data_IF_479895109073
#
_entry.id   IF_479895109073
#
_cell.length_a   1.000
_cell.length_b   1.000
_cell.length_c   1.000
_cell.angle_alpha   90.00
_cell.angle_beta   90.00
_cell.angle_gamma   90.00
#
_symmetry.space_group_name_H-M   'P 1'
#
loop_
_entity.id
_entity.type
_entity.pdbx_description
1 polymer ?
#
# COMPACT_ATOMS: atom_id res chain seq x y z
N UNK A 1 10.94 -26.95 -15.02
CA UNK A 1 12.23 -27.29 -14.07
C UNK A 1 11.75 -29.02 -13.47
N UNK A 2 13.20 -29.24 -12.90
CA UNK A 2 12.65 -29.85 -11.62
C UNK A 2 11.54 -30.29 -10.83
N UNK A 3 11.59 -28.85 -10.17
CA UNK A 3 10.71 -27.77 -9.34
C UNK A 3 9.70 -27.07 -9.67
N UNK A 4 9.19 -27.63 -10.92
CA UNK A 4 7.77 -27.17 -11.64
C UNK A 4 8.56 -26.28 -13.01
N UNK A 5 7.09 -25.27 -13.40
CA UNK A 5 7.49 -24.69 -14.68
C UNK A 5 7.52 -23.45 -14.12
N UNK A 6 8.37 -22.41 -14.22
CA UNK A 6 8.89 -21.22 -14.69
C UNK A 6 8.36 -20.36 -15.03
N UNK A 7 7.06 -19.51 -14.16
CA UNK A 7 6.58 -18.41 -14.66
C UNK A 7 7.60 -17.06 -14.48
N UNK A 8 7.20 -16.16 -15.12
CA UNK A 8 8.02 -15.32 -15.20
C UNK A 8 6.85 -14.21 -15.85
N UNK A 9 6.64 -13.05 -15.24
CA UNK A 9 5.49 -11.64 -15.28
C UNK A 9 6.39 -10.58 -15.38
N UNK A 10 5.62 -9.74 -16.35
CA UNK A 10 6.03 -8.15 -16.23
C UNK A 10 5.37 -7.34 -15.28
N UNK A 11 5.04 -7.04 -14.72
CA UNK A 11 4.29 -5.91 -13.88
C UNK A 11 4.25 -4.48 -14.92
N UNK A 12 2.99 -4.37 -16.34
CA UNK A 12 3.26 -3.25 -16.80
C UNK A 12 2.02 -2.04 -16.25
N UNK A 13 1.85 -2.42 -14.93
CA UNK A 13 0.81 -1.17 -14.31
C UNK A 13 1.53 -0.18 -13.58
N UNK A 14 3.20 -0.29 -13.83
CA UNK A 14 3.85 0.80 -12.98
C UNK A 14 4.32 1.47 -14.16
N UNK A 15 3.38 2.35 -14.83
CA UNK A 15 4.00 3.55 -15.88
C UNK A 15 5.56 4.61 -15.58
N UNK A 16 6.58 4.32 -16.46
CA UNK A 16 7.56 4.97 -16.74
C UNK A 16 6.96 6.50 -16.78
N UNK A 17 7.82 7.27 -15.95
CA UNK A 17 7.34 8.88 -16.21
C UNK A 17 8.35 9.10 -17.58
N UNK A 18 7.48 10.17 -18.13
CA UNK A 18 7.84 11.04 -19.59
C UNK A 18 8.15 12.11 -18.93
N UNK A 19 9.96 12.50 -19.39
CA UNK A 19 10.35 14.06 -19.31
C UNK A 19 9.39 14.82 -19.00
N UNK A 20 9.00 15.40 -19.87
CA UNK A 20 7.90 16.61 -19.88
C UNK A 20 7.32 16.52 -18.65
N UNK A 21 6.57 15.39 -18.35
CA UNK A 21 5.96 15.57 -16.97
C UNK A 21 6.73 15.66 -15.67
N UNK A 22 7.80 15.10 -15.60
CA UNK A 22 8.69 15.55 -14.99
C UNK A 22 9.75 16.76 -14.25
N UNK A 23 9.36 17.86 -15.51
CA UNK A 23 9.40 19.03 -15.78
C UNK A 23 8.58 19.74 -14.82
N UNK A 24 7.26 19.46 -15.63
CA UNK A 24 6.20 19.97 -15.04
C UNK A 24 6.23 19.86 -13.23
N UNK A 25 6.42 18.64 -12.67
CA UNK A 25 6.13 18.17 -11.55
C UNK A 25 6.99 19.39 -11.12
N UNK A 26 8.43 19.87 -11.30
CA UNK A 26 9.09 20.68 -10.31
C UNK A 26 8.56 21.57 -10.09
N UNK A 27 7.73 22.61 -11.00
CA UNK A 27 7.05 23.50 -10.88
C UNK A 27 6.06 23.81 -9.82
N UNK A 28 5.11 22.86 -9.27
CA UNK A 28 4.46 22.68 -8.79
C UNK A 28 4.73 22.79 -7.47
N UNK A 29 3.79 23.57 -6.63
CA UNK A 29 4.12 23.76 -5.16
C UNK A 29 4.18 22.54 -4.18
N UNK A 30 5.25 22.29 -3.62
CA UNK A 30 5.49 21.13 -3.11
C UNK A 30 4.09 21.13 -1.59
N UNK A 31 2.94 20.11 -1.96
CA UNK A 31 1.96 19.70 -0.68
C UNK A 31 2.20 18.88 -0.58
N UNK A 32 2.13 18.59 0.72
CA UNK A 32 2.28 17.29 1.84
C UNK A 32 0.78 16.41 2.12
N UNK A 33 -0.22 16.72 0.97
CA UNK A 33 -0.96 16.22 1.52
C UNK A 33 -1.92 15.23 0.29
N UNK A 34 -1.80 14.39 0.22
CA UNK A 34 -1.40 13.18 1.25
C UNK A 34 -0.18 12.98 1.51
N UNK A 35 -0.28 12.54 2.96
CA UNK A 35 1.45 12.30 3.40
C UNK A 35 2.01 11.09 2.47
N UNK A 36 1.71 10.22 1.83
CA UNK A 36 2.02 8.77 1.71
C UNK A 36 0.85 8.22 0.53
N UNK A 37 1.02 7.34 -0.31
CA UNK A 37 -0.31 6.55 -0.96
C UNK A 37 -0.74 5.76 -0.39
N UNK A 38 -0.75 5.32 1.05
CA UNK A 38 -1.41 4.75 1.95
C UNK A 38 -2.36 4.97 3.09
N UNK A 39 -2.16 6.83 2.91
CA UNK A 39 -2.74 7.61 4.05
C UNK A 39 -4.52 7.36 3.50
N UNK A 40 -5.36 7.25 4.31
CA UNK A 40 -6.51 7.24 4.44
C UNK A 40 -7.28 8.25 3.74
N UNK A 41 -6.57 9.40 3.59
CA UNK A 41 -6.83 10.63 2.75
C UNK A 41 -6.68 10.47 1.32
N UNK A 42 -6.49 9.22 0.93
CA UNK A 42 -6.30 9.03 -0.79
C UNK A 42 -7.92 8.62 -0.90
N UNK A 43 -8.48 8.00 0.11
CA UNK A 43 -10.00 7.80 -0.77
C UNK A 43 -10.79 9.19 -1.19
N UNK A 44 -10.78 8.74 -2.75
CA UNK A 44 -11.44 9.72 -3.36
C UNK A 44 -10.61 11.37 -3.68
N UNK A 45 -9.41 11.35 -3.28
CA UNK A 45 -8.26 11.92 -3.78
C UNK A 45 -8.70 12.75 -5.27
N UNK A 46 -9.21 13.77 -5.61
CA UNK A 46 -8.65 13.74 -7.01
C UNK A 46 -7.50 14.11 -8.09
N UNK A 47 -5.99 13.74 -6.67
CA UNK A 47 -4.71 13.54 -7.61
C UNK A 47 -4.23 15.23 -7.81
N UNK A 48 -3.18 15.36 -8.25
CA UNK A 48 -2.54 16.46 -9.03
C UNK A 48 -1.20 15.73 -9.72
N UNK A 49 -0.53 16.65 -9.91
CA UNK A 49 0.53 16.46 -11.42
C UNK A 49 1.81 15.60 -10.93
N UNK A 50 1.94 15.26 -9.85
CA UNK A 50 2.92 14.39 -9.08
C UNK A 50 2.16 13.69 -8.26
N UNK A 51 1.06 13.49 -7.86
CA UNK A 51 0.27 12.58 -7.33
C UNK A 51 -1.14 11.79 -7.28
N UNK A 52 -1.01 10.51 -7.72
CA UNK A 52 -1.77 9.57 -8.86
C UNK A 52 -3.67 10.34 -8.08
N UNK A 53 -4.34 10.11 -9.02
CA UNK A 53 -5.80 10.36 -8.78
C UNK A 53 -6.01 8.95 -8.35
N UNK A 54 -7.32 9.05 -7.26
CA UNK A 54 -8.00 7.94 -6.24
C UNK A 54 -9.42 8.03 -6.19
N UNK A 55 -10.23 9.11 -7.13
CA UNK A 55 -11.61 9.15 -7.18
C UNK A 55 -12.01 8.22 -6.75
N UNK A 56 -12.18 7.48 -7.36
CA UNK A 56 -12.85 6.03 -7.03
C UNK A 56 -12.04 5.22 -6.34
N UNK A 57 -10.77 5.43 -5.44
CA UNK A 57 -10.11 4.41 -4.38
C UNK A 57 -11.40 4.32 -3.02
N UNK A 58 -11.39 3.46 -2.75
CA UNK A 58 -12.46 3.17 -1.26
C UNK A 58 -11.44 1.99 -0.59
N UNK A 59 -11.71 2.73 0.83
CA UNK A 59 -10.74 2.03 2.12
C UNK A 59 -11.75 1.91 3.01
N UNK A 60 -11.60 -0.50 3.17
CA UNK A 60 -12.67 -0.21 3.65
C UNK A 60 -12.03 -0.33 5.41
N UNK A 61 -12.85 0.16 6.56
CA UNK A 61 -12.26 0.47 8.14
C UNK A 61 -12.67 -0.71 8.85
N UNK A 62 -11.62 -1.41 9.58
CA UNK A 62 -11.76 -2.80 9.87
C UNK A 62 -11.15 -2.42 11.01
N UNK A 63 -11.88 -3.09 12.11
CA UNK A 63 -10.66 -2.91 13.46
C UNK A 63 -10.10 -4.29 14.17
N UNK A 64 -8.57 -3.81 14.33
CA UNK A 64 -7.59 -5.09 14.89
C UNK A 64 -7.30 -4.52 15.95
N UNK A 65 -7.66 -5.33 16.81
CA UNK A 65 -7.44 -4.86 18.86
C UNK A 65 -8.42 -3.63 18.86
N UNK A 66 -7.85 -2.50 19.78
CA UNK A 66 -8.28 -1.38 19.74
C UNK A 66 -8.48 0.23 18.67
N UNK A 67 -7.09 -0.40 17.79
CA UNK A 67 -7.02 0.32 16.71
C UNK A 67 -7.45 0.21 15.16
N UNK A 68 -7.91 1.48 14.49
CA UNK A 68 -9.07 1.47 13.02
C UNK A 68 -7.89 1.20 12.07
N UNK A 69 -8.10 0.24 11.61
CA UNK A 69 -7.16 -0.23 10.30
C UNK A 69 -8.36 0.25 9.02
N UNK A 70 -7.17 0.43 7.49
CA UNK A 70 -7.70 0.31 6.44
C UNK A 70 -7.50 -0.93 5.79
N UNK A 71 -8.06 -1.37 5.00
CA UNK A 71 -7.98 -2.47 3.92
C UNK A 71 -8.32 -2.03 2.60
N UNK A 72 -7.52 -1.89 1.74
CA UNK A 72 -7.85 -1.73 0.28
C UNK A 72 -7.11 -2.96 -0.77
N UNK A 73 -7.81 -2.75 -1.51
CA UNK A 73 -6.85 -4.12 -2.90
C UNK A 73 -5.72 -3.13 -3.39
N UNK A 74 -4.85 -3.94 -3.50
CA UNK A 74 -3.28 -3.45 -4.23
C UNK A 74 -3.95 -2.93 -6.12
N UNK A 75 -3.27 -1.75 -6.20
CA UNK A 75 -3.06 -1.47 -7.48
C UNK A 75 -2.34 -2.05 -8.52
N UNK A 76 -1.40 -2.78 -7.65
CA UNK A 76 -0.88 -3.67 -7.97
C UNK A 76 -0.55 -5.34 -7.53
N UNK A 77 -1.86 -5.70 -8.25
CA UNK A 77 -1.90 -7.12 -8.34
C UNK A 77 -1.39 -8.16 -8.99
N UNK A 78 -0.65 -9.17 -7.71
CA UNK A 78 -0.29 -10.42 -8.68
C UNK A 78 -1.00 -11.62 -8.46
N UNK A 79 -2.25 -11.62 -7.69
CA UNK A 79 -2.99 -12.49 -7.62
C UNK A 79 -4.34 -11.56 -7.27
N UNK A 80 -5.09 -12.47 -7.49
CA UNK A 80 -6.97 -12.42 -7.19
C UNK A 80 -7.03 -11.68 -5.98
N UNK A 81 -7.73 -10.68 -5.87
CA UNK A 81 -7.88 -10.06 -4.64
C UNK A 81 -6.22 -9.77 -3.66
N UNK A 82 -5.41 -9.38 -3.98
CA UNK A 82 -4.09 -8.58 -3.31
C UNK A 82 -4.43 -7.72 -2.53
N UNK A 83 -4.50 -7.67 -1.78
CA UNK A 83 -4.93 -6.40 -0.87
C UNK A 83 -3.71 -5.98 0.35
N UNK A 84 -3.69 -4.98 0.79
CA UNK A 84 -3.04 -3.91 1.47
C UNK A 84 -3.98 -3.75 2.94
N UNK A 85 -3.18 -3.69 4.31
CA UNK A 85 -3.98 -3.68 5.02
C UNK A 85 -2.86 -2.39 5.65
N UNK A 86 -3.29 -1.26 6.45
CA UNK A 86 -2.75 -0.22 6.78
C UNK A 86 -3.63 0.37 7.53
N UNK A 87 -2.79 1.40 8.41
CA UNK A 87 -2.97 1.74 9.60
C UNK A 87 -3.79 2.95 9.19
N UNK A 88 -4.37 3.49 10.23
CA UNK A 88 -5.62 4.63 10.00
C UNK A 88 -4.86 5.91 9.82
N UNK A 89 -3.96 6.21 10.28
CA UNK A 89 -2.71 7.06 11.19
C UNK A 89 -1.83 6.47 10.67
N UNK A 90 -0.87 7.80 10.04
CA UNK A 90 0.58 8.07 9.41
C UNK A 90 1.71 7.95 10.09
N UNK A 91 1.78 6.26 10.71
CA UNK A 91 2.98 6.42 11.73
C UNK A 91 3.83 4.98 10.87
N UNK A 92 5.01 5.91 11.22
CA UNK A 92 6.12 4.76 10.75
C UNK A 92 6.09 3.16 10.78
N UNK A 93 6.02 2.00 9.96
CA UNK A 93 5.93 0.71 10.09
C UNK A 93 7.08 0.56 11.01
N UNK A 94 6.68 -0.58 12.42
CA UNK A 94 7.31 -0.88 13.09
C UNK A 94 6.88 -2.68 13.67
N UNK A 95 7.84 -3.37 13.76
CA UNK A 95 7.98 -4.92 13.84
C UNK A 95 7.61 -5.27 15.18
N UNK A 96 6.68 -5.47 16.13
CA UNK A 96 6.64 -5.49 17.33
C UNK A 96 5.72 -6.92 17.64
N UNK A 97 5.41 -7.31 18.72
CA UNK A 97 4.24 -8.49 19.16
C UNK A 97 3.37 -8.23 18.45
N UNK A 98 2.85 -6.82 18.88
CA UNK A 98 1.19 -6.44 18.31
C UNK A 98 1.36 -6.40 16.71
N UNK A 99 2.37 -6.52 15.94
CA UNK A 99 2.43 -6.87 14.41
C UNK A 99 1.53 -8.32 14.22
N UNK A 100 1.86 -8.92 15.47
CA UNK A 100 1.94 -10.49 15.33
C UNK A 100 0.26 -10.86 15.55
N UNK A 101 0.02 -10.31 16.34
CA UNK A 101 -1.50 -10.19 16.93
C UNK A 101 -2.51 -10.07 15.71
N UNK A 102 -1.71 -8.58 15.36
CA UNK A 102 -2.95 -8.08 14.21
C UNK A 102 -2.82 -8.89 12.87
N UNK A 103 -1.66 -9.59 12.84
CA UNK A 103 -1.88 -10.66 11.54
C UNK A 103 -2.83 -11.63 11.65
N UNK A 104 -2.58 -12.47 12.67
CA UNK A 104 -3.64 -13.14 13.65
C UNK A 104 -4.81 -12.94 13.13
N UNK A 105 -4.89 -11.85 13.57
CA UNK A 105 -6.72 -11.47 13.64
C UNK A 105 -7.19 -11.05 12.05
N UNK A 106 -6.12 -10.90 11.48
CA UNK A 106 -6.84 -10.46 9.69
C UNK A 106 -6.89 -11.71 9.47
N UNK A 107 -6.37 -12.80 9.92
CA UNK A 107 -6.59 -14.02 9.11
C UNK A 107 -8.14 -15.10 9.42
N UNK A 108 -8.29 -14.02 10.83
CA UNK A 108 -9.34 -14.74 11.74
C UNK A 108 -10.70 -13.85 11.08
N UNK A 109 -10.80 -12.82 10.89
CA UNK A 109 -11.68 -11.78 9.60
C UNK A 109 -11.58 -12.26 8.73
N UNK A 110 -10.71 -13.02 7.89
CA UNK A 110 -10.75 -13.17 6.59
C UNK A 110 -10.20 -14.49 6.22
N UNK A 111 -11.17 -15.50 6.43
CA UNK A 111 -10.74 -17.33 6.43
C UNK A 111 -10.62 -17.19 5.00
N UNK A 112 -9.00 -18.03 4.90
CA UNK A 112 -8.59 -18.65 3.40
C UNK A 112 -7.36 -17.63 3.08
N UNK A 113 -7.60 -16.19 3.12
CA UNK A 113 -5.88 -15.10 3.00
C UNK A 113 -4.68 -15.79 3.97
N UNK A 114 -3.95 -15.42 3.35
CA UNK A 114 -2.35 -15.13 4.12
C UNK A 114 -2.60 -13.62 4.50
N UNK A 115 -1.75 -13.55 5.36
CA UNK A 115 -1.52 -12.10 5.94
C UNK A 115 0.04 -11.91 6.78
N UNK A 116 0.88 -11.04 6.07
CA UNK A 116 2.27 -10.32 6.11
C UNK A 116 2.48 -9.22 6.10
N UNK A 117 4.01 -8.62 6.73
CA UNK A 117 4.44 -7.81 6.52
C UNK A 117 5.64 -7.62 6.36
N UNK A 118 6.21 -6.47 5.77
CA UNK A 118 7.36 -6.38 5.54
C UNK A 118 8.24 -6.24 6.54
N UNK A 119 8.84 -6.16 6.63
CA UNK A 119 10.45 -5.81 7.68
C UNK A 119 10.69 -4.59 7.93
N UNK A 120 10.79 -3.69 8.85
CA UNK A 120 11.07 -2.38 9.34
C UNK A 120 12.33 -2.34 9.19
N UNK A 121 13.59 -3.04 8.63
CA UNK A 121 14.57 -2.77 8.24
C UNK A 121 14.47 -1.75 6.58
N UNK A 122 15.75 -0.58 6.62
CA UNK A 122 16.01 0.07 5.78
C UNK A 122 15.63 -0.69 4.05
N UNK A 123 16.18 -1.87 4.53
CA UNK A 123 16.19 -2.76 2.72
C UNK A 123 15.03 -3.47 2.03
N UNK A 124 13.99 -3.79 3.26
CA UNK A 124 12.66 -4.64 3.22
C UNK A 124 11.75 -3.50 2.46
N UNK A 125 11.16 -3.89 1.31
CA UNK A 125 9.74 -3.28 1.45
C UNK A 125 9.63 -2.04 0.71
N UNK A 126 10.68 -1.30 0.07
CA UNK A 126 10.94 0.29 -0.75
C UNK A 126 10.33 1.56 0.24
N UNK A 127 9.62 2.26 -1.02
CA UNK A 127 9.04 3.80 -0.20
C UNK A 127 7.86 3.54 0.23
N UNK A 128 7.46 2.25 0.96
CA UNK A 128 6.21 2.26 1.61
C UNK A 128 6.53 2.23 3.57
N UNK A 129 8.08 2.39 4.00
CA UNK A 129 8.03 1.62 4.88
C UNK A 129 8.01 2.97 6.09
N UNK A 130 6.99 4.17 5.49
CA UNK A 130 6.58 5.51 5.75
C UNK A 130 5.23 5.46 6.39
N UNK A 131 4.81 4.30 6.25
CA UNK A 131 3.10 4.31 7.09
C UNK A 131 2.85 2.77 7.25
N UNK A 132 2.87 2.32 8.81
CA UNK A 132 2.07 0.99 8.94
C UNK A 132 0.83 0.54 8.53
#
# INVERSE_FOLDING_TARGET
TKYGELEITINLSKPEKDPKTIAAEKLVKATNYPKCLLCMENEGYQGRINYPARSNHRIIRLKLGDEVWGFQYSPYSYFNEHAIFLNSQHVPMAITSKTFEQLLEIVDILPGYFAGSNSDLPISGGSILSHN
#
